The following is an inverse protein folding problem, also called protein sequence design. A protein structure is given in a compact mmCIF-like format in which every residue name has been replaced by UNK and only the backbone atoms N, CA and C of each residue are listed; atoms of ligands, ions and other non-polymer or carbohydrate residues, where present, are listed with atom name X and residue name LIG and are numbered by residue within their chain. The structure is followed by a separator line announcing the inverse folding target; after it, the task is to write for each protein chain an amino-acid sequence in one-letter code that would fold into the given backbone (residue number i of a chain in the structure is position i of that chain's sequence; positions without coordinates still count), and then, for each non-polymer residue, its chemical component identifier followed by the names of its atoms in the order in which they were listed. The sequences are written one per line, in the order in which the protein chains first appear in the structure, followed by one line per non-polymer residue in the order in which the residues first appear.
data_IF_753653906428
#
_entry.id   IF_753653906428
#
_cell.length_a   1.000
_cell.length_b   1.000
_cell.length_c   1.000
_cell.angle_alpha   90.00
_cell.angle_beta   90.00
_cell.angle_gamma   90.00
#
_symmetry.space_group_name_H-M   'P 1'
#
loop_
_entity.id
_entity.type
_entity.pdbx_description
1 polymer ?
#
# COMPACT_ATOMS: atom_id res chain seq x y z
N UNK A 1 45.92 -30.29 -7.30
CA UNK A 1 46.31 -29.68 -5.94
C UNK A 1 45.71 -28.64 -6.49
N UNK A 2 44.91 -27.58 -6.20
CA UNK A 2 44.70 -25.90 -6.78
C UNK A 2 46.12 -25.12 -6.01
N UNK A 3 46.40 -24.77 -6.74
CA UNK A 3 47.93 -23.82 -6.75
C UNK A 3 47.02 -22.76 -5.67
N UNK A 4 47.19 -22.58 -4.43
CA UNK A 4 47.05 -21.37 -3.85
C UNK A 4 47.58 -20.20 -4.24
N UNK A 5 46.98 -19.19 -4.25
CA UNK A 5 47.42 -17.98 -5.14
C UNK A 5 47.84 -17.11 -3.57
N UNK A 6 49.35 -17.01 -3.86
CA UNK A 6 50.68 -16.33 -2.92
C UNK A 6 50.02 -14.96 -2.32
N UNK A 7 49.85 -15.09 -1.01
CA UNK A 7 49.78 -13.06 -0.95
C UNK A 7 50.29 -12.50 -1.81
N UNK A 8 49.35 -11.61 -1.84
CA UNK A 8 49.88 -9.91 -2.52
C UNK A 8 51.28 -9.37 -1.96
N UNK A 9 51.35 -9.45 -1.03
CA UNK A 9 52.58 -9.16 -0.36
C UNK A 9 53.64 -10.28 -0.95
N UNK A 10 53.69 -11.01 -1.24
CA UNK A 10 54.95 -11.96 -1.54
C UNK A 10 55.21 -12.03 -2.96
N UNK A 11 54.21 -11.53 -3.49
CA UNK A 11 54.53 -11.69 -5.30
C UNK A 11 54.90 -9.83 -5.22
N UNK A 12 54.59 -8.90 -4.21
CA UNK A 12 55.40 -7.52 -4.29
C UNK A 12 56.89 -7.70 -4.18
N UNK A 13 57.11 -8.46 -3.12
CA UNK A 13 58.61 -8.87 -2.25
C UNK A 13 59.26 -9.47 -3.55
N UNK A 14 58.94 -10.75 -4.11
CA UNK A 14 59.29 -11.36 -5.42
C UNK A 14 59.48 -10.45 -6.11
N UNK A 15 58.78 -9.54 -7.20
CA UNK A 15 59.06 -8.17 -7.94
C UNK A 15 60.33 -7.69 -7.51
N UNK A 16 60.34 -7.20 -6.47
CA UNK A 16 61.02 -6.36 -6.15
C UNK A 16 62.72 -7.09 -6.03
N UNK A 17 62.93 -7.80 -5.76
CA UNK A 17 63.72 -9.01 -5.72
C UNK A 17 64.43 -10.07 -6.93
N UNK A 18 63.20 -9.92 -7.85
CA UNK A 18 63.98 -9.92 -9.18
C UNK A 18 64.37 -8.62 -9.77
N UNK A 19 64.42 -7.40 -9.69
CA UNK A 19 64.78 -6.24 -10.12
C UNK A 19 65.83 -6.30 -9.10
N UNK A 20 66.15 -6.73 -8.24
CA UNK A 20 67.46 -6.76 -7.40
C UNK A 20 68.44 -7.88 -8.10
N UNK A 21 67.83 -9.03 -8.40
CA UNK A 21 68.79 -9.80 -8.76
C UNK A 21 69.38 -9.78 -10.16
N UNK A 22 68.44 -8.98 -10.99
CA UNK A 22 68.70 -8.39 -12.77
C UNK A 22 70.22 -7.22 -11.93
N UNK A 23 70.55 -6.56 -10.86
CA UNK A 23 71.02 -5.68 -10.54
C UNK A 23 73.11 -6.17 -10.36
N UNK A 24 73.36 -5.73 -11.21
CA UNK A 24 74.81 -5.96 -12.16
C UNK A 24 75.90 -5.25 -10.94
N UNK A 25 76.21 -5.90 -10.21
CA UNK A 25 77.39 -5.03 -9.12
C UNK A 25 78.68 -4.40 -9.33
N UNK A 26 79.07 -5.00 -10.89
CA UNK A 26 79.99 -4.83 -10.81
C UNK A 26 79.82 -3.41 -11.94
N UNK A 27 78.45 -3.31 -12.82
CA UNK A 27 78.26 -2.13 -13.56
C UNK A 27 77.58 -0.55 -13.08
N UNK A 28 76.59 -1.15 -11.99
CA UNK A 28 75.76 -0.16 -11.15
C UNK A 28 76.38 0.05 -10.20
N UNK A 29 76.07 1.66 -9.72
CA UNK A 29 75.85 1.58 -8.32
C UNK A 29 75.38 1.62 -6.61
N UNK A 30 75.34 1.30 -5.89
CA UNK A 30 75.16 0.63 -4.85
C UNK A 30 73.68 1.92 -4.68
N UNK A 31 73.96 3.41 -4.56
CA UNK A 31 72.85 4.13 -4.45
C UNK A 31 71.96 4.07 -5.05
N UNK A 32 71.63 3.10 -6.32
CA UNK A 32 70.92 2.35 -7.12
C UNK A 32 69.80 1.80 -6.10
N UNK A 33 70.29 0.77 -5.70
CA UNK A 33 69.77 -0.29 -5.02
C UNK A 33 68.52 0.50 -3.97
N UNK A 34 69.12 1.31 -3.12
CA UNK A 34 68.54 2.41 -2.26
C UNK A 34 67.38 3.59 -2.40
N UNK A 35 67.52 3.51 -3.75
CA UNK A 35 66.62 4.46 -4.98
C UNK A 35 65.15 3.66 -4.73
N UNK A 36 65.48 2.14 -5.56
CA UNK A 36 64.55 0.71 -5.64
C UNK A 36 63.69 0.99 -4.60
N UNK A 37 64.41 0.98 -3.40
CA UNK A 37 63.69 0.77 -2.04
C UNK A 37 63.37 1.71 -1.49
N UNK A 38 63.34 3.01 -1.62
CA UNK A 38 62.88 4.29 -1.56
C UNK A 38 61.15 4.11 -2.46
N UNK A 39 61.44 4.12 -3.50
CA UNK A 39 60.46 4.03 -4.36
C UNK A 39 59.46 2.99 -4.08
N UNK A 40 59.64 1.87 -3.51
CA UNK A 40 58.67 1.19 -3.48
C UNK A 40 58.34 1.46 -2.01
N UNK A 41 58.95 1.99 -0.97
CA UNK A 41 58.76 2.36 0.36
C UNK A 41 57.29 3.71 0.05
N UNK A 42 57.79 4.19 -0.64
CA UNK A 42 56.65 5.75 -0.94
C UNK A 42 55.37 5.35 -1.73
N UNK A 43 55.84 3.84 -2.48
CA UNK A 43 54.67 3.59 -3.08
C UNK A 43 53.71 3.13 -2.04
N UNK A 44 54.44 2.16 -1.08
CA UNK A 44 53.62 1.34 0.27
C UNK A 44 53.02 2.43 0.71
N UNK A 45 53.82 3.70 1.29
CA UNK A 45 52.79 4.72 2.20
C UNK A 45 51.76 4.94 1.72
N UNK A 46 52.02 5.29 0.29
CA UNK A 46 50.43 5.61 -0.52
C UNK A 46 49.29 5.23 -0.77
N UNK A 47 49.65 3.14 -0.25
CA UNK A 47 48.87 2.16 -0.58
C UNK A 47 48.44 2.35 0.66
N UNK A 48 48.72 2.11 1.68
CA UNK A 48 48.76 2.48 3.34
C UNK A 48 47.78 3.03 3.27
N UNK A 49 48.04 4.60 3.48
CA UNK A 49 47.20 5.95 3.49
C UNK A 49 45.56 5.69 2.59
N UNK A 50 46.02 5.31 1.46
CA UNK A 50 44.39 4.88 0.63
C UNK A 50 43.61 3.84 1.50
N UNK A 51 44.17 2.67 2.03
CA UNK A 51 43.24 1.82 2.48
C UNK A 51 42.76 2.20 3.73
N UNK A 52 43.73 3.31 4.86
CA UNK A 52 43.22 4.27 5.91
C UNK A 52 41.83 4.90 5.28
N UNK A 53 42.11 5.48 4.82
CA UNK A 53 41.01 6.60 4.36
C UNK A 53 39.49 5.23 3.47
N UNK A 54 39.56 4.55 3.03
CA UNK A 54 38.81 3.53 2.48
C UNK A 54 38.24 3.28 3.56
N UNK A 55 39.19 2.67 4.97
CA UNK A 55 38.49 2.18 6.09
C UNK A 55 37.74 2.85 6.65
N UNK A 56 37.94 4.25 6.42
CA UNK A 56 37.51 5.64 7.18
C UNK A 56 35.67 5.66 6.22
N UNK A 57 36.27 5.55 5.29
CA UNK A 57 35.22 5.49 4.72
C UNK A 57 33.57 4.28 4.62
N UNK A 58 34.47 3.26 4.55
CA UNK A 58 33.76 2.28 4.56
C UNK A 58 32.53 2.20 6.22
N UNK A 59 33.79 2.64 7.29
CA UNK A 59 32.96 3.06 9.04
C UNK A 59 31.99 4.13 8.42
N UNK A 60 32.10 4.99 7.91
CA UNK A 60 31.40 5.73 7.97
C UNK A 60 29.43 5.22 7.34
N UNK A 61 29.98 4.75 6.05
CA UNK A 61 28.76 4.31 5.18
C UNK A 61 27.95 3.07 6.06
N UNK A 62 29.00 2.45 6.66
CA UNK A 62 28.83 1.25 7.70
C UNK A 62 27.41 2.01 8.70
N UNK A 63 27.92 2.81 9.32
CA UNK A 63 26.89 3.63 10.30
C UNK A 63 25.84 4.11 9.51
N UNK A 64 26.04 4.75 8.62
CA UNK A 64 24.69 5.47 8.05
C UNK A 64 23.44 3.95 7.68
N UNK A 65 24.10 2.83 7.17
CA UNK A 65 23.48 1.57 6.83
C UNK A 65 22.58 1.50 8.12
N UNK A 66 23.23 1.05 8.87
CA UNK A 66 23.03 0.93 10.01
C UNK A 66 21.97 1.59 11.40
N UNK A 67 21.80 2.77 10.67
CA UNK A 67 21.21 4.00 11.64
C UNK A 67 19.62 3.91 10.49
N UNK A 68 19.93 3.91 8.89
CA UNK A 68 18.91 3.04 7.96
C UNK A 68 18.05 2.11 8.01
N UNK A 69 18.37 0.93 8.75
CA UNK A 69 17.95 -0.20 8.89
C UNK A 69 16.80 -0.36 10.32
N UNK A 70 17.59 0.56 11.29
CA UNK A 70 17.31 0.89 12.36
C UNK A 70 15.87 1.45 12.71
N UNK A 71 16.06 2.61 11.90
CA UNK A 71 14.84 3.78 11.13
C UNK A 71 13.69 2.86 10.49
N UNK A 72 14.11 2.21 9.59
CA UNK A 72 13.12 0.72 8.84
C UNK A 72 12.23 0.36 9.54
N UNK A 73 12.90 -0.62 10.07
CA UNK A 73 12.39 -1.54 11.51
C UNK A 73 11.94 -0.51 12.49
N UNK A 74 11.85 0.54 12.88
CA UNK A 74 10.69 0.99 13.53
C UNK A 74 9.61 1.87 13.14
N UNK A 75 9.77 1.73 11.47
CA UNK A 75 8.56 2.30 10.99
C UNK A 75 7.80 0.93 10.32
N UNK A 76 8.34 -0.51 10.11
CA UNK A 76 7.51 -1.72 10.69
C UNK A 76 6.87 -1.93 11.60
N UNK A 77 7.57 -1.99 12.78
CA UNK A 77 6.78 -1.95 13.72
C UNK A 77 5.60 -0.82 14.11
N UNK A 78 5.85 0.23 13.87
CA UNK A 78 4.60 1.45 14.03
C UNK A 78 3.46 0.77 12.77
N UNK A 79 3.97 0.36 11.90
CA UNK A 79 2.82 -0.13 10.74
C UNK A 79 2.24 -1.54 11.07
N UNK A 80 2.95 -2.18 11.71
CA UNK A 80 2.00 -3.74 12.35
C UNK A 80 1.26 -3.19 13.61
N UNK A 81 1.20 -2.42 14.30
CA UNK A 81 0.72 -2.26 15.50
C UNK A 81 -0.38 -1.21 14.98
N UNK A 82 -0.06 -0.48 13.87
CA UNK A 82 -1.35 0.19 13.52
C UNK A 82 -2.61 -0.92 12.63
N UNK A 83 -1.67 -1.82 12.08
CA UNK A 83 -2.60 -2.75 11.30
C UNK A 83 -3.08 -3.63 12.36
N UNK A 84 -2.65 -3.82 13.49
CA UNK A 84 -2.98 -4.55 14.84
C UNK A 84 -4.08 -4.16 15.54
N UNK A 85 -4.37 -2.44 15.41
CA UNK A 85 -5.21 -1.71 16.02
C UNK A 85 -6.40 -1.56 15.17
N UNK A 86 -5.86 -1.90 14.06
CA UNK A 86 -7.37 -1.75 13.05
C UNK A 86 -8.40 -2.36 13.19
N UNK A 87 -9.55 -1.87 13.46
CA UNK A 87 -11.00 -2.79 13.67
C UNK A 87 -10.85 -3.54 12.58
N UNK A 88 -11.10 -5.00 12.64
CA UNK A 88 -11.19 -5.69 11.49
C UNK A 88 -12.28 -5.48 11.38
N UNK A 89 -13.66 -4.44 10.04
CA UNK A 89 -14.37 -4.74 9.83
C UNK A 89 -15.63 -5.80 9.34
N UNK A 90 -15.41 -6.65 9.57
CA UNK A 90 -16.29 -7.40 9.83
C UNK A 90 -17.71 -7.29 10.39
N UNK A 91 -17.21 -7.26 11.79
CA UNK A 91 -18.69 -7.24 12.94
C UNK A 91 -19.71 -5.68 12.29
N UNK A 92 -19.03 -5.03 11.74
CA UNK A 92 -19.53 -3.93 11.56
C UNK A 92 -20.20 -3.83 9.72
N UNK A 93 -19.68 -4.95 8.94
CA UNK A 93 -20.30 -4.89 7.76
C UNK A 93 -21.13 -5.97 7.64
N UNK A 94 -21.64 -6.85 9.13
CA UNK A 94 -22.51 -7.72 8.98
C UNK A 94 -23.77 -6.88 9.71
N UNK A 95 -23.34 -6.06 10.61
CA UNK A 95 -24.56 -5.93 11.60
C UNK A 95 -24.75 -4.18 10.72
N UNK A 96 -24.39 -4.04 9.68
CA UNK A 96 -24.60 -3.33 8.57
C UNK A 96 -25.67 -3.82 7.69
N UNK A 97 -25.21 -4.87 7.16
CA UNK A 97 -25.67 -5.80 6.43
C UNK A 97 -27.02 -5.76 6.78
N UNK A 98 -27.55 -6.61 7.88
CA UNK A 98 -28.42 -6.71 9.15
C UNK A 98 -29.54 -5.47 9.01
N UNK A 99 -28.65 -4.23 9.06
CA UNK A 99 -29.91 -3.10 9.33
C UNK A 99 -30.69 -2.38 8.07
N UNK A 100 -29.78 -2.88 6.54
CA UNK A 100 -30.39 -2.85 4.97
C UNK A 100 -31.22 -3.77 5.06
N UNK A 101 -30.89 -4.92 5.36
CA UNK A 101 -32.16 -5.83 4.90
C UNK A 101 -33.59 -5.73 5.88
N UNK A 102 -33.45 -4.89 7.19
CA UNK A 102 -34.67 -4.59 7.62
C UNK A 102 -35.22 -3.33 7.55
N UNK A 103 -34.06 -2.89 7.16
CA UNK A 103 -35.01 -1.04 6.46
C UNK A 103 -35.37 -1.72 4.82
N UNK A 104 -35.08 -2.20 3.74
CA UNK A 104 -35.47 -3.14 2.63
C UNK A 104 -37.09 -3.58 3.27
N UNK A 105 -37.23 -4.72 4.24
CA UNK A 105 -38.45 -5.37 4.37
C UNK A 105 -39.27 -4.25 4.86
N UNK A 106 -38.85 -3.26 5.75
CA UNK A 106 -40.21 -2.02 6.35
C UNK A 106 -40.54 -1.24 5.40
N UNK A 107 -39.38 -0.82 3.95
CA UNK A 107 -39.87 0.07 2.78
C UNK A 107 -40.77 -0.96 1.96
N UNK A 108 -40.68 -2.59 1.96
CA UNK A 108 -41.22 -3.19 1.07
C UNK A 108 -42.94 -3.26 1.83
N UNK A 109 -42.84 -3.11 3.45
CA UNK A 109 -44.29 -3.61 4.04
C UNK A 109 -44.90 -1.88 4.02
N UNK A 110 -44.57 -1.13 3.71
CA UNK A 110 -44.75 0.67 4.03
C UNK A 110 -44.83 0.88 2.30
N UNK A 111 -44.82 -0.07 1.30
CA UNK A 111 -45.18 0.31 0.23
C UNK A 111 -46.35 -0.34 -0.19
N UNK A 112 -46.69 -1.54 0.19
CA UNK A 112 -48.19 -1.95 0.17
C UNK A 112 -48.96 -1.62 0.97
N UNK A 113 -48.90 -1.10 2.17
CA UNK A 113 -49.60 -0.32 3.22
C UNK A 113 -50.05 0.68 2.42
N UNK A 114 -49.13 1.50 1.66
CA UNK A 114 -49.87 3.11 0.83
C UNK A 114 -50.70 2.49 -0.68
N UNK A 115 -50.45 1.43 -1.42
CA UNK A 115 -51.31 0.93 -2.29
C UNK A 115 -52.50 1.03 -1.90
N UNK A 116 -52.56 -0.45 -0.43
CA UNK A 116 -54.20 -0.55 0.17
C UNK A 116 -55.06 0.82 0.64
N UNK A 117 -54.46 1.67 1.10
CA UNK A 117 -54.50 2.91 1.45
C UNK A 117 -55.26 3.69 0.54
N UNK A 118 -54.80 3.51 -0.56
CA UNK A 118 -54.84 4.19 -2.09
C UNK A 118 -55.95 4.08 -2.57
N UNK A 119 -56.02 2.62 -2.51
CA UNK A 119 -56.97 1.35 -2.99
C UNK A 119 -58.40 1.81 -2.42
N UNK A 120 -58.48 1.66 -1.21
CA UNK A 120 -59.94 1.90 -0.32
C UNK A 120 -60.41 3.68 -0.52
N UNK A 121 -59.06 4.34 -0.55
CA UNK A 121 -59.51 6.23 -0.80
C UNK A 121 -60.35 6.04 -2.01
N UNK A 122 -59.78 5.32 -3.04
CA UNK A 122 -60.50 5.34 -4.33
C UNK A 122 -61.94 4.69 -4.35
N UNK A 123 -62.09 3.28 -3.55
CA UNK A 123 -63.25 2.79 -3.60
C UNK A 123 -63.95 3.67 -2.82
N UNK A 124 -64.02 4.50 -1.33
CA UNK A 124 -64.85 5.53 -0.65
C UNK A 124 -65.15 6.29 -1.85
N UNK A 125 -64.28 7.22 -2.40
CA UNK A 125 -64.57 8.13 -3.39
C UNK A 125 -65.83 7.81 -4.49
N UNK A 126 -65.30 6.25 -5.07
CA UNK A 126 -66.15 5.92 -6.04
C UNK A 126 -67.50 5.72 -5.41
N UNK A 127 -67.46 5.03 -4.26
CA UNK A 127 -68.54 4.85 -3.71
C UNK A 127 -69.23 5.92 -3.31
N UNK A 128 -68.94 7.10 -2.69
CA UNK A 128 -69.59 8.60 -2.61
C UNK A 128 -70.09 9.21 -3.50
N UNK A 129 -69.57 8.88 -5.30
CA UNK A 129 -70.22 9.29 -6.09
C UNK A 129 -71.28 8.73 -6.67
N UNK A 130 -71.22 7.17 -6.53
CA UNK A 130 -72.65 6.59 -6.90
C UNK A 130 -73.56 6.55 -6.05
N UNK A 131 -73.29 7.37 -4.62
CA UNK A 131 -74.49 7.39 -3.66
C UNK A 131 -75.03 9.07 -4.62
N UNK A 132 -74.11 9.59 -4.95
CA UNK A 132 -74.74 11.24 -5.11
C UNK A 132 -75.44 11.04 -6.52
N UNK A 133 -74.83 9.44 -7.39
CA UNK A 133 -75.30 9.85 -8.94
C UNK A 133 -76.50 9.16 -8.81
N UNK A 134 -77.14 8.21 -7.54
CA UNK A 134 -78.42 7.65 -7.48
C UNK A 134 -79.28 8.69 -6.82
N UNK A 135 -79.23 9.69 -6.08
CA UNK A 135 -80.00 10.26 -5.47
C UNK A 135 -80.11 11.62 -6.71
N UNK A 136 -79.57 12.16 -7.64
CA UNK A 136 -80.23 12.32 -9.10
C UNK A 136 -80.74 11.87 -9.71
N UNK A 137 -80.67 10.50 -9.94
CA UNK A 137 -82.15 10.19 -11.10
C UNK A 137 -83.39 9.61 -10.24
N UNK A 138 -83.68 9.48 -9.16
CA UNK A 138 -84.81 9.79 -8.22
C UNK A 138 -85.42 10.68 -8.11
N UNK A 139 -84.81 11.47 -8.49
CA UNK A 139 -85.24 12.82 -8.54
C UNK A 139 -85.76 13.76 -9.61
N UNK A 140 -85.90 13.15 -11.16
CA UNK A 140 -86.24 13.14 -12.32
C UNK A 140 -87.32 12.06 -12.66
N UNK A 141 -88.23 11.66 -11.81
CA UNK A 141 -89.59 11.28 -12.46
C UNK A 141 -90.51 11.74 -12.69
N UNK A 142 -90.87 12.47 -14.28
CA UNK A 142 -92.26 13.10 -14.15
C UNK A 142 -93.42 12.57 -13.73
N UNK A 143 -94.18 13.08 -13.15
CA UNK A 143 -95.51 12.37 -12.65
C UNK A 143 -96.51 12.77 -13.83
N UNK A 144 -96.48 11.73 -15.05
CA UNK A 144 -97.77 12.06 -15.70
C UNK A 144 -98.71 10.95 -15.27
N UNK A 145 -99.69 12.32 -14.90
CA UNK A 145 -101.20 11.49 -14.57
C UNK A 145 -101.74 12.22 -16.44
N UNK A 146 -102.28 11.60 -16.68
CA UNK A 146 -103.03 11.45 -17.78
C UNK A 146 -103.95 10.07 -18.41
N UNK A 147 -105.50 10.15 -17.53
CA UNK A 147 -106.08 9.13 -18.00
C UNK A 147 -106.93 10.04 -18.56
N UNK A 148 -107.72 9.39 -19.98
CA UNK A 148 -108.83 9.08 -20.85
C UNK A 148 -110.05 8.54 -20.47
N UNK A 149 -110.75 9.39 -19.99
CA UNK A 149 -112.40 8.55 -19.66
C UNK A 149 -113.61 9.80 -20.48
N UNK A 150 -114.17 8.97 -21.39
CA UNK A 150 -115.27 9.57 -22.38
C UNK A 150 -115.56 10.65 -21.62
#
# INVERSE_FOLDING_TARGET
MKKQAKPLAQKLDEQVFEKLLKYDANTQNLWDIVGIFEHERAKLRLEVAQYEEDITNCKTTLKTLREQIKAAQDILKGLEERLSSMPTLPADSEALGLKITELELENSKLRVEIRDLKSEFQLEENLAQARVDSKHTESSKPSSKNAPKA
#
